data_IF_617658975727
#
_entry.id   IF_617658975727
#
_cell.length_a   1.000
_cell.length_b   1.000
_cell.length_c   1.000
_cell.angle_alpha   90.00
_cell.angle_beta   90.00
_cell.angle_gamma   90.00
#
_symmetry.space_group_name_H-M   'P 1'
#
loop_
_entity.id
_entity.type
_entity.pdbx_description
1 polymer ?
#
# COMPACT_ATOMS: atom_id res chain seq x y z
N UNK A 1 5.74 -3.36 18.07
CA UNK A 1 4.27 -2.82 17.50
C UNK A 1 3.01 -2.92 18.33
N UNK A 2 2.18 -1.60 18.13
CA UNK A 2 0.94 -1.24 18.81
C UNK A 2 -0.07 -1.74 17.82
N UNK A 3 -0.84 -2.74 17.37
CA UNK A 3 -2.09 -2.81 16.48
C UNK A 3 -2.85 -2.21 16.85
N UNK A 4 -3.29 -1.18 15.72
CA UNK A 4 -4.80 0.01 15.64
C UNK A 4 -5.74 -0.70 14.89
N UNK A 5 -5.71 -2.00 14.13
CA UNK A 5 -6.49 -2.57 13.76
C UNK A 5 -6.52 -3.73 12.54
N UNK A 6 -7.68 -4.22 11.54
CA UNK A 6 -7.93 -5.43 10.67
C UNK A 6 -7.66 -4.58 9.99
N UNK A 7 -7.42 -4.98 8.78
CA UNK A 7 -7.87 -5.09 7.32
C UNK A 7 -8.91 -6.07 6.95
N UNK A 8 -9.76 -6.39 5.93
CA UNK A 8 -10.34 -7.73 5.65
C UNK A 8 -9.33 -8.37 5.04
N UNK A 9 -9.65 -9.44 5.28
CA UNK A 9 -9.38 -10.77 4.45
C UNK A 9 -9.15 -10.97 3.54
N UNK A 10 -8.13 -11.18 2.78
CA UNK A 10 -7.16 -11.27 0.83
C UNK A 10 -6.74 -12.92 1.02
N UNK A 11 -7.61 -13.18 -0.39
CA UNK A 11 -6.89 -14.86 -0.48
C UNK A 11 -6.10 -14.57 -1.34
N UNK A 12 -4.44 -14.80 -1.04
CA UNK A 12 -3.95 -15.58 -2.43
C UNK A 12 -4.43 -15.84 -3.44
N UNK A 13 -4.81 -15.68 -4.69
CA UNK A 13 -5.12 -16.48 -5.74
C UNK A 13 -4.86 -17.63 -6.37
N UNK A 14 -3.28 -18.13 -6.12
CA UNK A 14 -2.69 -19.43 -6.47
C UNK A 14 -2.92 -20.46 -5.56
N UNK A 15 -2.68 -20.33 -4.13
CA UNK A 15 -2.78 -20.95 -2.86
C UNK A 15 -3.46 -21.35 -2.24
N UNK A 16 -4.54 -20.78 -2.43
CA UNK A 16 -6.39 -20.62 -1.21
C UNK A 16 -5.83 -20.22 -0.14
N UNK A 17 -4.95 -19.46 0.39
CA UNK A 17 -4.47 -19.08 1.63
C UNK A 17 -5.12 -17.91 2.20
N UNK A 18 -5.25 -17.62 2.63
CA UNK A 18 -6.35 -16.49 3.48
C UNK A 18 -5.12 -15.80 4.32
N UNK A 19 -4.97 -14.68 3.69
CA UNK A 19 -4.09 -13.76 4.48
C UNK A 19 -5.15 -12.17 5.36
N UNK A 20 -4.82 -12.37 6.67
CA UNK A 20 -5.01 -11.63 7.43
C UNK A 20 -4.32 -10.29 7.80
N UNK A 21 -4.83 -8.75 7.02
CA UNK A 21 -3.98 -8.19 7.64
C UNK A 21 -4.08 -6.69 8.74
N UNK A 22 -2.77 -7.00 9.63
CA UNK A 22 -3.05 -5.79 10.66
C UNK A 22 -2.20 -4.78 10.77
N UNK A 23 -2.94 -3.43 10.68
CA UNK A 23 -2.10 -2.06 11.36
C UNK A 23 -2.02 -1.95 12.35
N UNK A 24 -0.62 -1.41 12.13
CA UNK A 24 -0.27 -0.65 13.49
C UNK A 24 1.24 -0.34 13.38
N UNK A 25 1.69 0.83 14.52
CA UNK A 25 2.44 1.37 14.81
C UNK A 25 3.62 0.92 15.13
N UNK A 26 4.74 1.22 14.63
CA UNK A 26 6.45 1.38 15.02
C UNK A 26 6.89 2.28 15.32
N UNK A 27 7.22 2.11 17.02
CA UNK A 27 7.81 3.36 17.53
C UNK A 27 9.44 3.77 16.68
N UNK A 28 8.91 5.35 16.75
CA UNK A 28 9.85 6.01 15.96
C UNK A 28 11.24 6.94 16.74
N UNK A 29 12.45 6.49 16.51
CA UNK A 29 12.90 6.21 15.68
C UNK A 29 13.32 4.64 15.83
N UNK A 30 12.98 3.61 15.13
CA UNK A 30 12.96 2.25 15.37
C UNK A 30 14.23 1.71 14.53
N UNK A 31 15.09 1.18 14.79
CA UNK A 31 16.66 0.37 14.81
C UNK A 31 16.24 -0.56 13.80
N UNK A 32 15.99 -0.94 12.48
CA UNK A 32 15.52 -1.96 11.71
C UNK A 32 16.88 -2.73 11.53
N UNK A 33 16.89 -3.80 12.02
CA UNK A 33 17.84 -4.78 11.69
C UNK A 33 17.34 -5.85 10.88
N UNK A 34 18.12 -5.84 9.35
CA UNK A 34 17.74 -6.70 8.52
C UNK A 34 18.38 -7.97 7.96
N UNK A 35 17.97 -9.03 8.08
CA UNK A 35 18.29 -10.14 7.64
C UNK A 35 18.85 -10.52 6.38
N UNK A 36 20.19 -10.51 5.68
CA UNK A 36 19.92 -10.25 4.68
C UNK A 36 19.68 -11.34 3.55
N UNK A 37 19.73 -12.53 4.22
CA UNK A 37 19.04 -14.27 3.83
C UNK A 37 17.83 -14.07 3.22
N UNK A 38 17.23 -13.19 4.52
CA UNK A 38 15.64 -13.15 3.74
C UNK A 38 14.98 -11.52 3.19
N UNK A 39 15.77 -10.82 3.71
CA UNK A 39 15.43 -9.40 3.27
C UNK A 39 16.51 -8.53 2.54
N UNK A 40 16.79 -8.11 1.06
CA UNK A 40 17.98 -7.71 0.56
C UNK A 40 17.44 -6.26 0.59
N UNK A 41 16.57 -5.46 1.19
CA UNK A 41 16.19 -4.19 1.54
C UNK A 41 14.56 -3.52 2.00
N UNK A 42 14.57 -2.28 2.49
CA UNK A 42 13.79 -2.03 3.47
C UNK A 42 13.18 -0.65 2.31
N UNK A 43 11.70 -0.44 2.18
CA UNK A 43 11.28 0.52 1.72
C UNK A 43 10.43 1.34 2.41
N UNK A 44 11.07 2.24 2.67
CA UNK A 44 9.47 3.42 3.34
C UNK A 44 8.72 4.38 2.37
N UNK A 45 7.83 3.57 2.01
CA UNK A 45 6.79 4.29 1.37
C UNK A 45 6.08 5.02 2.21
N UNK A 46 5.52 6.37 1.93
CA UNK A 46 5.23 7.37 2.41
C UNK A 46 3.62 7.27 2.33
N UNK A 47 2.85 7.04 3.02
CA UNK A 47 1.13 7.18 2.82
C UNK A 47 0.48 8.16 2.39
N UNK A 48 1.24 9.27 2.16
CA UNK A 48 0.84 10.28 1.71
C UNK A 48 0.65 10.43 0.57
N UNK A 49 1.96 9.72 -0.07
CA UNK A 49 1.72 9.17 -1.34
C UNK A 49 0.94 8.59 -2.10
N UNK A 50 0.33 7.47 -1.26
CA UNK A 50 -0.66 6.61 -1.42
C UNK A 50 -1.83 7.18 -1.59
N UNK A 51 -2.31 8.27 -0.80
CA UNK A 51 -2.94 9.24 -0.85
C UNK A 51 -3.35 9.83 -1.73
N UNK A 52 -2.80 10.27 -2.35
CA UNK A 52 -2.63 11.47 -3.32
C UNK A 52 -2.74 11.28 -5.13
N UNK A 53 -3.52 11.17 -5.69
CA UNK A 53 -3.28 11.47 -7.40
C UNK A 53 -3.63 9.56 -7.68
N UNK A 54 -4.33 9.21 -7.11
CA UNK A 54 -5.28 7.56 -7.86
C UNK A 54 -3.92 7.14 -8.27
N UNK A 55 -2.69 6.35 -7.66
CA UNK A 55 -1.70 5.79 -7.28
C UNK A 55 -1.54 4.03 -7.95
N UNK A 56 -2.98 4.18 -7.67
CA UNK A 56 -3.03 2.49 -8.49
C UNK A 56 -3.47 2.53 -9.72
N UNK A 57 -2.69 1.15 -10.27
CA UNK A 57 -2.88 1.08 -11.55
C UNK A 57 -3.75 -0.24 -11.50
N UNK A 58 -4.75 -1.02 -12.19
CA UNK A 58 -4.92 -1.81 -12.07
C UNK A 58 -5.13 -2.43 -13.24
N UNK A 59 -4.67 -3.95 -13.38
CA UNK A 59 -4.56 -4.58 -14.87
C UNK A 59 -5.49 -6.69 -14.23
N UNK A 60 -6.36 -6.23 -15.28
CA UNK A 60 -7.28 -7.64 -15.46
C UNK A 60 -6.16 -9.20 -16.17
N UNK A 61 -5.84 -10.11 -15.25
CA UNK A 61 -4.80 -10.73 -16.03
C UNK A 61 -5.83 -12.49 -15.74
N UNK A 62 -5.52 -13.36 -16.26
CA UNK A 62 -6.16 -14.54 -16.65
C UNK A 62 -5.36 -15.71 -15.71
N UNK A 63 -6.52 -16.02 -15.03
CA UNK A 63 -5.73 -17.17 -14.24
C UNK A 63 -6.61 -18.11 -13.67
N UNK A 64 -6.27 -19.59 -14.48
CA UNK A 64 -7.18 -21.01 -14.31
C UNK A 64 -8.56 -20.81 -15.01
N UNK A 65 -8.76 -19.71 -16.29
CA UNK A 65 -9.70 -19.26 -16.83
C UNK A 65 -10.99 -18.68 -16.42
N UNK A 66 -10.28 -17.85 -15.41
CA UNK A 66 -10.72 -16.97 -14.29
C UNK A 66 -10.01 -15.67 -14.75
N UNK A 67 -10.89 -14.40 -14.73
CA UNK A 67 -10.25 -12.51 -14.25
C UNK A 67 -10.25 -12.17 -13.14
N UNK A 68 -8.37 -12.12 -13.45
CA UNK A 68 -8.15 -11.76 -11.44
C UNK A 68 -7.98 -9.86 -11.80
N UNK A 69 -7.85 -9.72 -10.99
CA UNK A 69 -7.56 -8.06 -10.56
C UNK A 69 -6.08 -8.06 -10.34
N UNK A 70 -5.26 -7.50 -10.35
CA UNK A 70 -4.02 -7.60 -10.09
C UNK A 70 -3.33 -5.80 -10.03
N UNK A 71 -3.29 -5.45 -8.84
CA UNK A 71 -3.15 -3.81 -8.29
C UNK A 71 -1.33 -3.84 -8.54
N UNK A 72 -1.15 -2.49 -8.93
CA UNK A 72 0.34 -2.04 -8.90
C UNK A 72 -0.02 -0.34 -8.13
N UNK A 73 1.43 -0.21 -7.82
CA UNK A 73 1.63 1.39 -7.56
C UNK A 73 3.75 1.16 -7.77
N UNK A 74 3.98 2.63 -7.92
CA UNK A 74 5.07 3.00 -8.36
C UNK A 74 5.78 4.16 -7.46
N UNK A 75 7.01 3.54 -6.47
CA UNK A 75 7.81 4.60 -6.15
C UNK A 75 8.83 4.82 -5.89
N UNK A 76 9.58 5.80 -6.16
CA UNK A 76 11.07 5.71 -6.31
C UNK A 76 12.05 4.52 -7.12
N UNK A 77 11.26 4.28 -8.14
CA UNK A 77 11.90 3.65 -8.92
C UNK A 77 11.26 1.76 -8.98
N UNK A 78 10.46 1.43 -7.57
CA UNK A 78 10.32 0.03 -7.61
C UNK A 78 8.64 0.39 -7.49
N UNK A 79 8.19 -1.09 -8.17
CA UNK A 79 7.11 -1.53 -8.66
C UNK A 79 6.80 -2.36 -7.36
N UNK A 80 5.61 -1.58 -6.59
CA UNK A 80 4.98 -2.61 -5.46
C UNK A 80 3.48 -3.16 -6.12
N UNK A 81 3.50 -4.97 -5.84
CA UNK A 81 2.13 -5.50 -6.62
C UNK A 81 1.73 -6.23 -6.00
N UNK A 82 0.73 -7.04 -6.92
CA UNK A 82 0.25 -8.43 -6.21
C UNK A 82 -0.61 -8.24 -4.90
N UNK A 83 -0.57 -8.92 -4.09
CA UNK A 83 -1.12 -8.76 -2.80
C UNK A 83 -0.98 -7.70 -1.92
N UNK A 84 0.96 -7.56 -2.12
CA UNK A 84 0.82 -6.23 -1.05
C UNK A 84 0.26 -5.22 -1.79
N UNK A 85 0.23 -4.51 -3.18
CA UNK A 85 -0.62 -3.62 -3.12
C UNK A 85 -1.95 -3.66 -3.42
N UNK A 86 -2.43 -4.97 -3.30
CA UNK A 86 -4.34 -4.96 -2.96
C UNK A 86 -4.16 -4.56 -1.18
N UNK A 87 -3.22 -4.71 -0.41
CA UNK A 87 -3.34 -4.76 1.07
C UNK A 87 -2.99 -3.41 1.56
N UNK A 88 -2.59 -2.50 0.28
CA UNK A 88 -2.18 -0.80 0.89
C UNK A 88 -3.23 -0.14 0.34
N UNK A 89 -4.07 -0.58 -1.31
CA UNK A 89 -5.33 -0.47 -1.47
C UNK A 89 -6.37 -0.10 -1.01
N UNK A 90 -6.46 -1.29 -0.39
CA UNK A 90 -7.62 -1.91 0.78
C UNK A 90 -7.44 -0.79 1.94
N UNK A 91 -5.66 -0.67 2.62
CA UNK A 91 -6.03 0.21 3.63
C UNK A 91 -6.15 2.07 3.21
N UNK A 92 -6.22 2.18 2.27
CA UNK A 92 -6.00 3.90 1.45
C UNK A 92 -7.32 3.90 1.12
N UNK A 93 -8.38 3.25 1.47
CA UNK A 93 -9.81 3.19 1.03
C UNK A 93 -10.42 3.19 2.14
N UNK A 94 -9.74 2.55 3.04
CA UNK A 94 -10.38 2.79 4.34
C UNK A 94 -10.14 3.68 5.35
N UNK A 95 -8.81 4.55 5.44
CA UNK A 95 -8.17 5.74 5.70
C UNK A 95 -8.98 7.17 5.04
N UNK A 96 -8.68 6.96 3.96
CA UNK A 96 -8.72 8.16 2.54
C UNK A 96 -9.98 9.19 2.87
N UNK A 97 -10.94 8.77 3.45
CA UNK A 97 -12.41 9.35 3.61
C UNK A 97 -12.55 9.72 5.11
N UNK A 98 -12.07 9.35 5.86
CA UNK A 98 -11.94 9.83 7.32
C UNK A 98 -10.93 10.95 7.16
N UNK A 99 -9.73 10.70 6.74
CA UNK A 99 -8.77 11.90 7.11
C UNK A 99 -9.02 12.81 6.02
N UNK A 100 -9.58 12.87 4.91
CA UNK A 100 -10.33 14.09 4.19
C UNK A 100 -10.94 14.66 5.45
N UNK A 101 -11.88 14.15 6.10
CA UNK A 101 -13.33 14.66 6.47
C UNK A 101 -12.58 15.57 7.73
N UNK A 102 -11.34 15.02 8.31
CA UNK A 102 -10.70 16.05 9.33
C UNK A 102 -9.59 17.08 8.92
N UNK A 103 -9.69 17.50 7.52
CA UNK A 103 -8.95 18.34 7.08
C UNK A 103 -7.40 17.78 6.93
N UNK A 104 -7.42 16.74 7.24
CA UNK A 104 -5.67 15.94 7.50
C UNK A 104 -5.14 15.73 5.98
N UNK A 105 -5.91 15.78 4.90
CA UNK A 105 -5.97 15.16 3.25
C UNK A 105 -6.37 16.33 2.61
N UNK A 106 -5.65 17.36 2.00
CA UNK A 106 -6.07 18.58 1.03
C UNK A 106 -6.03 17.68 0.00
N UNK A 107 -7.52 18.50 -0.32
CA UNK A 107 -7.31 18.12 -2.08
C UNK A 107 -7.07 18.65 -3.04
N UNK A 108 -5.98 18.19 -2.96
CA UNK A 108 -4.60 18.57 -4.36
C UNK A 108 -4.43 20.01 -4.68
N UNK A 109 -3.04 20.59 -4.00
CA UNK A 109 -2.38 20.93 -5.05
C UNK A 109 -1.48 20.34 -5.96
N UNK A 110 -1.56 20.18 -7.10
CA UNK A 110 -0.54 19.61 -8.27
C UNK A 110 0.68 20.72 -7.44
N UNK A 111 2.05 19.77 -8.17
CA UNK A 111 3.33 20.50 -7.68
C UNK A 111 3.48 20.63 -8.83
N UNK A 112 3.42 22.36 -8.01
CA UNK A 112 3.93 23.19 -8.77
C UNK A 112 5.41 23.29 -9.59
N UNK A 113 4.79 23.40 -10.89
CA UNK A 113 6.50 23.38 -11.96
C UNK A 113 7.03 25.02 -11.78
N UNK A 114 7.98 25.13 -10.74
CA UNK A 114 8.70 26.21 -10.19
C UNK A 114 9.90 26.08 -9.34
N UNK A 115 11.14 25.28 -10.01
CA UNK A 115 12.14 26.55 -9.89
C UNK A 115 13.41 25.55 -10.33
N UNK A 116 13.69 26.26 -11.76
CA UNK A 116 14.96 26.31 -12.47
C UNK A 116 15.84 25.10 -12.66
#
# INVERSE_FOLDING_TARGET
>A
VEIVGTLDDTATVTSRHVVRPFVGFVPHPYAYRLDPFEIERLIHLPIATLLCGAPFREEIWERDGRPVSVFFTDYDGDTVWGLTARILKQFVEVVGTPLRERGLLSSGGAPGEGDR
#
